data_IF_911904405281
#
_entry.id   IF_911904405281
#
_cell.length_a   1.000
_cell.length_b   1.000
_cell.length_c   1.000
_cell.angle_alpha   90.00
_cell.angle_beta   90.00
_cell.angle_gamma   90.00
#
_symmetry.space_group_name_H-M   'P 1'
#
loop_
_entity.id
_entity.type
_entity.pdbx_description
1 polymer ?
#
# COMPACT_ATOMS: atom_id res chain seq x y z
N UNK A 1 60.93 50.52 2.89
CA UNK A 1 59.56 50.07 4.21
C UNK A 1 58.15 49.94 3.04
N UNK A 2 57.99 48.25 3.21
CA UNK A 2 57.02 47.95 2.08
C UNK A 2 56.00 46.94 3.15
N UNK A 3 55.00 48.11 3.47
CA UNK A 3 53.88 47.37 3.87
C UNK A 3 53.09 46.34 2.99
N UNK A 4 53.06 44.84 3.05
CA UNK A 4 52.33 44.14 2.41
C UNK A 4 50.92 43.73 2.64
N UNK A 5 49.55 44.42 2.65
CA UNK A 5 48.15 44.53 2.46
C UNK A 5 48.01 42.91 1.90
N UNK A 6 47.72 42.24 2.90
CA UNK A 6 47.25 40.53 3.03
C UNK A 6 45.42 40.79 2.76
N UNK A 7 45.19 40.38 1.73
CA UNK A 7 43.56 40.60 1.32
C UNK A 7 43.19 38.77 1.76
N UNK A 8 42.52 38.65 2.98
CA UNK A 8 41.40 37.93 3.30
C UNK A 8 40.04 37.53 2.33
N UNK A 9 40.38 36.29 1.96
CA UNK A 9 39.15 36.11 0.80
C UNK A 9 38.60 35.18 1.71
N UNK A 10 37.42 35.96 2.17
CA UNK A 10 36.29 34.80 3.51
C UNK A 10 36.03 34.46 2.31
N UNK A 11 35.42 32.62 1.86
CA UNK A 11 34.50 31.94 1.28
C UNK A 11 33.92 31.90 2.04
N UNK A 12 32.14 32.13 1.52
CA UNK A 12 31.09 32.09 2.27
C UNK A 12 30.67 31.19 1.76
N UNK A 13 30.76 29.86 2.52
CA UNK A 13 30.42 28.14 2.39
C UNK A 13 28.78 28.90 2.35
N UNK A 14 27.94 28.79 1.53
CA UNK A 14 26.32 28.91 2.14
C UNK A 14 26.00 27.13 1.93
N UNK A 15 25.40 26.19 3.31
CA UNK A 15 25.17 25.29 3.34
C UNK A 15 23.58 25.08 2.65
N UNK A 16 23.99 24.30 1.69
CA UNK A 16 23.17 23.35 0.86
C UNK A 16 21.91 22.63 1.68
N UNK A 17 21.12 23.46 2.28
CA UNK A 17 20.17 23.16 3.28
C UNK A 17 19.13 22.15 2.52
N UNK A 18 18.99 20.55 2.71
CA UNK A 18 18.00 20.02 2.26
C UNK A 18 17.03 20.05 2.02
N UNK A 19 16.23 20.35 0.95
CA UNK A 19 14.73 20.64 0.88
C UNK A 19 14.23 19.08 0.34
N UNK A 20 14.31 18.31 0.82
CA UNK A 20 14.07 16.76 0.60
C UNK A 20 12.67 16.61 1.44
N UNK A 21 12.37 16.86 2.52
CA UNK A 21 10.96 16.24 3.26
C UNK A 21 9.83 17.12 3.08
N UNK A 22 9.99 18.11 2.18
CA UNK A 22 8.49 19.30 2.41
C UNK A 22 8.18 18.79 1.04
N UNK A 23 8.90 18.50 -0.23
CA UNK A 23 8.34 18.06 -1.37
C UNK A 23 8.00 16.43 -1.38
N UNK A 24 8.21 15.83 -0.30
CA UNK A 24 7.63 13.89 -0.06
C UNK A 24 6.56 14.43 0.39
N UNK A 25 6.08 14.89 1.59
CA UNK A 25 4.89 15.37 1.75
C UNK A 25 3.70 16.06 0.81
N UNK A 26 3.98 16.70 0.07
CA UNK A 26 3.15 17.63 -1.07
C UNK A 26 2.66 16.26 -1.96
N UNK A 27 3.86 15.19 -2.25
CA UNK A 27 3.97 14.38 -3.60
C UNK A 27 2.97 13.36 -2.92
N UNK A 28 2.81 12.85 -1.68
CA UNK A 28 1.93 12.06 -0.85
C UNK A 28 0.78 12.31 -0.96
N UNK A 29 0.24 13.78 -0.46
CA UNK A 29 -0.72 14.41 -0.42
C UNK A 29 -1.43 14.22 -2.14
N UNK A 30 -0.89 15.07 -3.08
CA UNK A 30 -1.35 14.46 -4.51
C UNK A 30 -1.42 13.28 -4.68
N UNK A 31 -0.73 12.29 -4.53
CA UNK A 31 -1.15 10.67 -4.42
C UNK A 31 -2.46 10.84 -3.92
N UNK A 32 -2.66 10.52 -2.60
CA UNK A 32 -3.87 10.20 -1.86
C UNK A 32 -4.64 11.22 -3.00
N UNK A 33 -4.96 12.34 -3.20
CA UNK A 33 -5.72 13.08 -3.92
C UNK A 33 -6.62 12.85 -5.18
N UNK A 34 -5.43 11.76 -5.90
CA UNK A 34 -5.97 11.43 -7.22
C UNK A 34 -6.34 9.67 -6.63
N UNK A 35 -5.81 9.40 -5.89
CA UNK A 35 -6.82 7.77 -5.58
C UNK A 35 -8.03 7.94 -5.26
N UNK A 36 -8.56 9.50 -4.28
CA UNK A 36 -9.79 9.64 -3.32
C UNK A 36 -10.50 10.02 -4.81
N UNK A 37 -9.92 10.69 -6.06
CA UNK A 37 -10.88 11.28 -7.14
C UNK A 37 -11.31 9.55 -7.95
N UNK A 38 -10.64 8.72 -7.72
CA UNK A 38 -11.10 7.35 -8.38
C UNK A 38 -12.05 6.46 -8.57
N UNK A 39 -13.47 6.47 -8.81
CA UNK A 39 -14.37 5.78 -8.42
C UNK A 39 -14.45 4.24 -7.78
N UNK A 40 -13.40 3.37 -8.35
CA UNK A 40 -12.92 1.99 -8.81
C UNK A 40 -13.01 1.33 -9.28
N UNK A 41 -12.71 0.06 -9.60
CA UNK A 41 -12.61 -0.67 -10.73
C UNK A 41 -12.40 -2.38 -10.62
N UNK A 42 -12.44 -3.07 -11.52
CA UNK A 42 -11.88 -4.32 -11.61
C UNK A 42 -10.32 -4.46 -12.15
N UNK A 43 -9.90 -5.47 -11.16
CA UNK A 43 -8.44 -5.41 -11.89
C UNK A 43 -8.68 -7.54 -11.75
N UNK A 44 -7.58 -7.88 -12.64
CA UNK A 44 -7.02 -9.14 -12.56
C UNK A 44 -5.89 -8.91 -11.50
N UNK A 45 -5.67 -10.12 -10.84
CA UNK A 45 -4.88 -10.49 -9.60
C UNK A 45 -4.02 -11.64 -10.26
N UNK A 46 -2.67 -12.18 -9.82
CA UNK A 46 -1.35 -12.91 -9.97
C UNK A 46 -1.09 -12.66 -8.48
N UNK A 47 -0.97 -13.69 -7.58
CA UNK A 47 -0.76 -13.71 -6.66
C UNK A 47 0.18 -14.93 -5.91
N UNK A 48 1.81 -14.77 -5.74
CA UNK A 48 2.67 -15.36 -5.14
C UNK A 48 2.68 -15.59 -3.60
N UNK A 49 2.04 -16.50 -2.95
CA UNK A 49 2.43 -16.30 -1.68
C UNK A 49 4.00 -17.38 -1.13
N UNK A 50 4.96 -16.91 -0.76
CA UNK A 50 6.62 -17.68 -0.04
C UNK A 50 5.93 -18.08 0.88
N UNK A 51 5.85 -19.13 1.52
CA UNK A 51 6.11 -19.33 2.62
C UNK A 51 7.07 -20.09 3.31
N UNK A 52 7.77 -19.73 4.46
CA UNK A 52 8.92 -20.15 4.88
C UNK A 52 9.36 -21.26 4.91
N UNK A 53 7.99 -22.55 4.93
CA UNK A 53 8.10 -24.12 5.55
C UNK A 53 8.24 -24.71 3.89
N UNK A 54 7.45 -23.29 2.70
CA UNK A 54 7.68 -24.60 1.76
C UNK A 54 8.76 -24.43 0.33
N UNK A 55 9.47 -24.74 -0.25
CA UNK A 55 10.03 -24.55 -1.34
C UNK A 55 9.89 -23.59 -2.52
N UNK A 56 8.41 -23.98 -2.58
CA UNK A 56 7.35 -23.32 -3.84
C UNK A 56 6.67 -22.34 -3.48
N UNK A 57 6.65 -21.47 -4.16
CA UNK A 57 5.33 -20.60 -3.58
C UNK A 57 4.03 -20.86 -3.77
N UNK A 58 3.52 -20.47 -3.83
CA UNK A 58 1.80 -20.82 -3.92
C UNK A 58 0.91 -19.87 -4.32
N UNK A 59 0.49 -20.31 -5.58
CA UNK A 59 0.37 -19.39 -7.09
C UNK A 59 -1.35 -19.24 -7.18
N UNK A 60 -1.83 -18.34 -6.93
CA UNK A 60 -3.51 -18.00 -6.64
C UNK A 60 -3.52 -16.91 -8.04
N UNK A 61 -5.17 -16.62 -8.32
CA UNK A 61 -4.95 -16.24 -9.58
C UNK A 61 -6.78 -15.68 -9.40
N UNK A 62 -7.42 -14.36 -10.46
CA UNK A 62 -8.56 -13.84 -9.69
C UNK A 62 -8.86 -12.51 -10.34
N UNK A 63 -9.86 -11.90 -9.63
CA UNK A 63 -10.55 -10.75 -9.98
C UNK A 63 -10.25 -9.87 -8.52
N UNK A 64 -10.17 -8.37 -8.56
CA UNK A 64 -10.43 -7.96 -7.61
C UNK A 64 -11.23 -6.53 -8.15
N UNK A 65 -12.54 -6.40 -7.37
CA UNK A 65 -13.31 -5.35 -7.66
C UNK A 65 -13.49 -4.41 -6.41
N UNK A 66 -12.86 -3.00 -6.62
CA UNK A 66 -13.60 -1.90 -5.57
C UNK A 66 -14.33 -1.31 -6.46
N UNK A 67 -15.01 -0.13 -4.97
CA UNK A 67 -16.42 0.23 -5.09
C UNK A 67 -16.12 1.33 -4.35
N UNK A 68 -15.94 2.74 -4.30
CA UNK A 68 -16.04 3.38 -3.45
C UNK A 68 -16.93 3.86 -2.78
N UNK A 69 -17.55 4.20 -1.00
CA UNK A 69 -16.10 3.93 -1.11
C UNK A 69 -15.68 2.68 -0.03
N UNK A 70 -16.60 2.46 -0.04
CA UNK A 70 -16.66 0.78 1.38
C UNK A 70 -16.32 -0.67 0.62
N UNK A 71 -16.80 -0.68 -0.61
CA UNK A 71 -16.96 -2.26 -1.36
C UNK A 71 -15.91 -2.71 -2.00
N UNK A 72 -15.15 -3.83 -1.54
CA UNK A 72 -13.93 -4.30 -1.60
C UNK A 72 -14.57 -5.91 -2.04
N UNK A 73 -14.58 -6.36 -3.03
CA UNK A 73 -14.73 -8.06 -3.30
C UNK A 73 -13.10 -8.79 -3.71
N UNK A 74 -12.95 -9.42 -3.51
CA UNK A 74 -12.22 -10.44 -3.76
C UNK A 74 -12.56 -11.74 -4.74
N UNK A 75 -12.37 -12.33 -5.80
CA UNK A 75 -12.84 -13.36 -6.31
C UNK A 75 -11.71 -13.95 -6.88
N UNK A 76 -11.18 -15.01 -5.87
CA UNK A 76 -10.18 -16.13 -6.12
C UNK A 76 -10.36 -17.34 -7.03
N UNK A 77 -10.10 -17.47 -8.48
CA UNK A 77 -10.43 -18.62 -9.33
C UNK A 77 -9.74 -19.89 -9.33
N UNK A 78 -8.70 -19.56 -8.84
CA UNK A 78 -7.72 -20.74 -8.79
C UNK A 78 -6.49 -20.56 -7.61
N UNK A 79 -5.80 -21.46 -7.03
CA UNK A 79 -6.46 -22.86 -7.23
C UNK A 79 -7.64 -23.68 -7.08
N UNK A 80 -8.27 -22.72 -5.79
CA UNK A 80 -10.22 -22.68 -4.91
C UNK A 80 -10.75 -21.91 -4.79
N UNK A 81 -11.43 -21.95 -5.81
CA UNK A 81 -12.42 -20.56 -5.85
C UNK A 81 -12.66 -20.50 -4.56
N UNK A 82 -12.75 -19.20 -4.14
CA UNK A 82 -12.71 -18.34 -2.91
C UNK A 82 -13.53 -16.88 -3.24
N UNK A 83 -14.54 -16.53 -2.26
CA UNK A 83 -14.73 -15.33 -2.54
C UNK A 83 -14.50 -14.25 -0.85
N UNK A 84 -14.10 -13.34 -1.40
CA UNK A 84 -13.86 -12.20 0.05
C UNK A 84 -14.63 -10.59 0.03
N UNK A 85 -15.66 -10.55 0.22
CA UNK A 85 -16.40 -9.63 0.20
C UNK A 85 -16.15 -8.67 1.89
N UNK A 86 -15.59 -7.31 1.39
CA UNK A 86 -16.23 -6.27 2.28
C UNK A 86 -17.06 -5.25 2.08
N UNK A 87 -18.19 -5.52 2.78
CA UNK A 87 -19.09 -4.40 2.60
C UNK A 87 -19.15 -3.41 3.56
N UNK A 88 -18.57 -2.05 3.78
CA UNK A 88 -18.31 -1.48 5.22
C UNK A 88 -17.81 -2.22 5.92
N UNK A 89 -18.13 -2.76 7.10
CA UNK A 89 -17.60 -3.20 8.25
C UNK A 89 -17.71 -4.49 8.53
N UNK A 90 -18.15 -4.79 7.67
CA UNK A 90 -18.63 -6.57 7.11
C UNK A 90 -17.94 -7.07 6.41
N UNK A 91 -17.01 -8.53 6.53
CA UNK A 91 -16.11 -9.44 5.97
C UNK A 91 -17.10 -10.66 5.91
N UNK A 92 -17.39 -10.84 4.40
CA UNK A 92 -18.09 -12.30 4.04
C UNK A 92 -16.94 -13.29 3.47
N UNK A 93 -16.78 -14.36 3.63
CA UNK A 93 -15.81 -15.49 2.88
C UNK A 93 -16.97 -16.51 2.72
N UNK A 94 -16.81 -17.23 1.20
CA UNK A 94 -17.50 -18.06 0.91
C UNK A 94 -16.70 -18.90 -0.04
N UNK A 95 -16.64 -19.88 0.68
CA UNK A 95 -15.68 -21.53 -0.03
C UNK A 95 -16.48 -22.71 -0.18
N UNK A 96 -16.53 -23.43 -0.58
CA UNK A 96 -17.04 -24.90 -0.45
C UNK A 96 -18.40 -24.45 -0.36
N UNK A 97 -18.96 -24.20 -0.63
CA UNK A 97 -20.59 -23.58 -0.50
C UNK A 97 -20.89 -23.48 0.66
N UNK A 98 -20.00 -22.98 1.37
CA UNK A 98 -20.04 -22.25 2.90
C UNK A 98 -19.81 -20.83 2.96
N UNK A 99 -20.79 -20.20 3.57
CA UNK A 99 -20.63 -18.79 4.07
C UNK A 99 -20.47 -18.68 5.27
N UNK A 100 -19.65 -17.51 5.85
CA UNK A 100 -19.52 -16.86 6.87
C UNK A 100 -19.29 -15.35 6.76
N UNK A 101 -20.00 -14.27 7.71
CA UNK A 101 -19.95 -13.13 8.14
C UNK A 101 -19.59 -12.61 9.37
N UNK A 102 -18.65 -11.99 9.09
CA UNK A 102 -17.87 -11.43 10.75
C UNK A 102 -18.23 -9.65 10.76
N UNK A 103 -18.45 -9.02 11.72
CA UNK A 103 -17.68 -7.34 11.67
C UNK A 103 -16.43 -7.63 11.69
N UNK A 104 -15.84 -6.84 11.33
CA UNK A 104 -14.05 -6.37 10.93
C UNK A 104 -13.86 -6.13 12.73
N UNK A 105 -14.65 -5.43 13.22
CA UNK A 105 -14.12 -5.57 14.84
C UNK A 105 -14.25 -6.49 15.24
N UNK A 106 -14.23 -7.75 15.27
CA UNK A 106 -14.34 -9.10 16.40
C UNK A 106 -12.57 -9.09 15.81
N UNK A 107 -12.17 -8.92 14.95
CA UNK A 107 -10.71 -9.41 15.04
C UNK A 107 -10.04 -7.64 14.30
N UNK A 108 -9.18 -7.34 15.43
CA UNK A 108 -8.83 -6.00 15.88
C UNK A 108 -7.15 -6.20 14.19
N UNK A 109 -6.60 -7.20 14.37
CA UNK A 109 -5.53 -7.70 13.62
C UNK A 109 -6.32 -7.16 11.68
N UNK A 110 -7.32 -7.72 11.47
CA UNK A 110 -8.13 -7.92 10.40
C UNK A 110 -8.40 -6.49 9.96
N UNK A 111 -8.85 -5.46 11.06
CA UNK A 111 -9.56 -4.42 10.48
C UNK A 111 -8.39 -3.31 10.32
N UNK A 112 -7.37 -3.72 11.11
CA UNK A 112 -6.31 -2.83 10.60
C UNK A 112 -5.19 -2.95 9.61
N UNK A 113 -5.47 -4.09 9.30
CA UNK A 113 -5.35 -4.34 7.63
C UNK A 113 -5.86 -4.01 6.98
N UNK A 114 -7.40 -4.56 6.68
CA UNK A 114 -8.45 -3.87 6.11
C UNK A 114 -8.34 -2.26 5.96
N UNK A 115 -8.40 -1.43 7.11
CA UNK A 115 -7.77 0.05 7.21
C UNK A 115 -6.85 0.07 6.27
N UNK A 116 -5.60 -0.62 6.39
CA UNK A 116 -4.70 0.58 5.31
C UNK A 116 -5.32 0.28 3.67
N UNK A 117 -5.77 -0.73 3.25
CA UNK A 117 -6.22 -1.09 2.00
C UNK A 117 -7.09 -0.05 1.74
N UNK A 118 -8.52 0.02 2.72
CA UNK A 118 -9.39 1.27 2.46
C UNK A 118 -8.99 2.32 2.66
N UNK A 119 -8.35 2.79 3.64
CA UNK A 119 -7.42 4.22 3.46
C UNK A 119 -6.76 4.52 1.91
N UNK A 120 -5.94 3.77 1.72
CA UNK A 120 -5.16 4.03 0.52
C UNK A 120 -6.38 3.88 -0.34
N UNK A 121 -7.09 3.23 -0.93
CA UNK A 121 -8.19 3.46 -2.13
C UNK A 121 -8.75 4.41 -1.73
N UNK A 122 -8.84 5.02 -0.52
CA UNK A 122 -9.93 6.23 -0.49
C UNK A 122 -9.37 7.75 -0.68
N UNK A 123 -7.74 7.24 -0.45
CA UNK A 123 -6.60 8.61 -0.88
C UNK A 123 -6.58 9.19 0.81
N UNK A 124 -7.25 8.74 2.09
CA UNK A 124 -7.25 9.02 3.33
C UNK A 124 -5.95 9.05 3.97
N UNK A 125 -5.12 10.13 3.66
CA UNK A 125 -3.81 9.90 4.44
C UNK A 125 -3.77 9.69 5.73
N UNK A 126 -4.64 10.64 6.45
CA UNK A 126 -4.63 10.75 7.87
C UNK A 126 -5.50 9.36 8.83
N UNK A 127 -6.35 9.01 8.01
CA UNK A 127 -6.71 6.89 8.65
C UNK A 127 -5.50 6.59 8.50
N UNK A 128 -4.87 6.26 7.18
CA UNK A 128 -4.20 5.06 7.04
C UNK A 128 -2.58 6.07 7.73
N UNK A 129 -2.25 6.80 8.56
CA UNK A 129 -0.67 7.89 9.06
C UNK A 129 -0.95 7.36 10.38
N UNK A 130 -2.82 6.93 11.39
CA UNK A 130 -3.14 6.63 12.63
C UNK A 130 -2.28 5.26 12.61
N UNK A 131 -2.08 4.23 11.48
CA UNK A 131 -1.81 2.79 11.54
C UNK A 131 -0.34 2.35 11.34
N UNK A 132 -0.29 3.52 10.14
CA UNK A 132 1.05 3.11 9.79
C UNK A 132 2.12 4.19 9.32
N UNK A 133 3.48 4.29 9.67
CA UNK A 133 4.42 5.05 8.64
C UNK A 133 4.55 4.94 7.43
N UNK A 134 4.49 5.90 6.55
CA UNK A 134 4.19 5.90 5.15
C UNK A 134 5.41 6.86 4.84
N UNK A 135 6.25 6.15 3.77
CA UNK A 135 6.98 6.49 2.93
C UNK A 135 6.74 6.15 1.45
N UNK A 136 6.65 7.55 0.58
CA UNK A 136 6.65 7.78 -0.63
C UNK A 136 7.63 7.86 -1.68
N UNK A 137 7.90 7.21 -2.86
CA UNK A 137 9.07 7.64 -3.21
C UNK A 137 8.62 7.43 -4.82
N UNK A 138 9.32 8.11 -5.76
CA UNK A 138 8.73 8.33 -7.45
C UNK A 138 7.71 9.61 -7.85
N UNK A 139 6.88 9.91 -8.56
CA UNK A 139 5.96 11.03 -9.25
C UNK A 139 4.46 9.82 -8.56
N UNK A 140 3.65 10.79 -8.19
CA UNK A 140 2.17 10.37 -8.21
C UNK A 140 1.78 10.08 -9.68
N UNK A 141 1.70 11.26 -10.66
CA UNK A 141 1.20 10.86 -11.59
C UNK A 141 2.00 9.99 -12.73
N UNK A 142 2.97 9.72 -12.45
CA UNK A 142 4.35 8.45 -13.24
C UNK A 142 4.15 7.00 -12.44
N UNK A 143 5.85 6.72 -12.18
CA UNK A 143 5.79 5.73 -11.32
C UNK A 143 5.70 6.27 -9.65
N UNK A 144 5.39 5.38 -8.99
CA UNK A 144 5.45 5.73 -7.34
C UNK A 144 5.27 3.90 -6.83
N UNK A 145 6.19 4.44 -5.45
CA UNK A 145 6.12 3.30 -4.58
C UNK A 145 5.34 4.28 -3.03
N UNK A 146 4.80 3.37 -2.56
CA UNK A 146 4.47 3.73 -1.23
C UNK A 146 4.63 2.71 -0.12
N UNK A 147 5.61 2.76 0.55
CA UNK A 147 5.84 1.63 1.45
C UNK A 147 5.15 2.05 2.87
N UNK A 148 4.45 0.96 3.19
CA UNK A 148 3.58 0.90 5.06
C UNK A 148 4.21 0.51 5.99
N UNK A 149 4.84 0.58 7.12
CA UNK A 149 5.35 0.40 8.26
C UNK A 149 3.99 0.42 9.42
N UNK A 150 3.64 -0.75 10.06
CA UNK A 150 2.86 -0.52 10.92
C UNK A 150 4.05 -0.46 12.65
N UNK A 151 2.69 0.79 12.88
CA UNK A 151 2.99 1.69 14.14
C UNK A 151 3.05 0.72 15.44
N UNK A 152 2.02 -0.11 15.95
CA UNK A 152 1.47 -0.61 16.84
C UNK A 152 2.37 -2.21 16.79
N UNK A 153 2.40 -2.56 17.81
CA UNK A 153 3.42 -3.53 17.94
C UNK A 153 2.36 -5.04 17.53
N UNK A 154 1.26 -4.72 17.99
CA UNK A 154 0.02 -5.55 17.91
C UNK A 154 0.06 -6.31 15.33
N UNK A 155 0.15 -5.10 15.63
CA UNK A 155 0.14 -5.38 13.58
C UNK A 155 1.69 -5.97 12.94
N UNK A 156 2.78 -4.94 14.10
CA UNK A 156 3.85 -5.85 13.73
C UNK A 156 4.33 -7.22 13.84
N UNK A 157 2.91 -7.51 14.34
CA UNK A 157 3.35 -9.25 14.97
C UNK A 157 2.53 -9.90 13.65
N UNK A 158 1.74 -9.32 12.87
CA UNK A 158 1.38 -10.11 11.33
C UNK A 158 2.39 -9.63 10.24
N UNK A 159 2.06 -8.07 10.44
CA UNK A 159 2.95 -7.84 8.94
C UNK A 159 3.48 -6.61 9.26
N UNK A 160 5.05 -7.01 8.90
CA UNK A 160 6.17 -5.70 9.23
C UNK A 160 6.36 -5.26 8.31
N UNK A 161 5.64 -5.62 6.97
CA UNK A 161 5.75 -4.09 5.41
C UNK A 161 4.84 -4.42 5.06
N UNK A 162 4.13 -3.12 3.84
CA UNK A 162 3.47 -3.01 2.74
C UNK A 162 3.73 -2.46 1.62
N UNK A 163 3.84 -2.82 0.75
CA UNK A 163 4.31 -2.01 -0.45
C UNK A 163 3.48 -2.03 -1.55
N UNK A 164 3.28 -0.79 -1.75
CA UNK A 164 2.04 -0.49 -3.08
C UNK A 164 2.59 0.38 -4.22
N UNK A 165 3.03 -0.26 -5.33
CA UNK A 165 3.46 0.56 -6.39
C UNK A 165 2.29 0.57 -7.73
N UNK A 166 2.29 1.46 -8.09
CA UNK A 166 1.52 1.89 -9.32
C UNK A 166 2.24 2.94 -10.33
N UNK A 167 1.01 3.42 -10.92
CA UNK A 167 1.26 4.56 -12.03
C UNK A 167 0.00 5.35 -11.90
N UNK A 168 0.14 6.60 -11.64
CA UNK A 168 -0.98 7.72 -11.57
C UNK A 168 -2.46 6.87 -10.19
N UNK A 169 -3.56 6.67 -10.88
CA UNK A 169 -4.45 5.81 -10.24
C UNK A 169 -4.13 4.37 -9.91
N UNK A 170 -3.79 4.00 -10.72
CA UNK A 170 -3.81 2.94 -11.14
C UNK A 170 -2.57 1.90 -10.32
N UNK A 171 -2.71 1.09 -9.37
CA UNK A 171 -2.26 -0.04 -8.80
C UNK A 171 -1.93 -0.80 -9.21
N UNK A 172 -0.83 -1.23 -9.89
CA UNK A 172 -0.24 -2.79 -10.26
C UNK A 172 0.69 -4.05 -9.65
N UNK A 173 1.22 -3.34 -8.51
CA UNK A 173 1.56 -4.40 -7.40
C UNK A 173 1.57 -3.83 -5.85
N UNK A 174 1.64 -5.08 -5.21
CA UNK A 174 1.13 -4.96 -3.59
C UNK A 174 1.90 -6.26 -3.31
N UNK A 175 2.50 -5.79 -1.95
CA UNK A 175 3.68 -6.85 -2.10
C UNK A 175 4.03 -6.64 -0.45
N UNK A 176 3.94 -8.30 0.53
CA UNK A 176 3.75 -7.70 2.07
C UNK A 176 4.58 -8.48 2.85
N UNK A 177 4.90 -8.38 3.69
CA UNK A 177 6.60 -9.25 4.60
C UNK A 177 5.65 -9.71 6.12
N UNK A 178 5.13 -10.95 6.08
CA UNK A 178 4.81 -11.17 7.45
C UNK A 178 6.05 -11.25 8.44
N UNK A 179 5.43 -11.62 9.87
CA UNK A 179 6.22 -11.22 10.85
C UNK A 179 6.79 -13.18 10.96
N UNK A 180 6.66 -13.85 10.38
CA UNK A 180 6.90 -15.14 10.70
C UNK A 180 8.16 -15.46 9.10
N UNK A 181 8.21 -14.49 8.74
CA UNK A 181 9.23 -14.55 7.56
C UNK A 181 8.20 -14.93 6.35
N UNK A 182 6.98 -15.03 6.10
CA UNK A 182 6.38 -15.32 5.03
C UNK A 182 6.24 -14.20 4.20
N UNK A 183 6.05 -14.20 2.61
CA UNK A 183 5.70 -13.19 1.95
C UNK A 183 4.94 -12.99 0.80
N UNK A 184 4.08 -12.08 0.59
CA UNK A 184 3.30 -12.25 -0.59
C UNK A 184 3.40 -11.44 -1.66
N UNK A 185 3.78 -11.38 -2.28
CA UNK A 185 4.04 -10.23 -4.32
C UNK A 185 2.42 -10.86 -4.77
N UNK A 186 1.75 -9.90 -4.99
CA UNK A 186 0.59 -9.56 -6.18
C UNK A 186 0.68 -8.60 -7.47
N UNK A 187 0.32 -8.96 -8.48
CA UNK A 187 0.26 -8.27 -9.65
C UNK A 187 -0.69 -7.85 -9.98
N UNK A 188 -1.06 -6.90 -10.24
CA UNK A 188 -2.62 -6.35 -10.36
C UNK A 188 -2.41 -6.04 -12.20
N UNK A 189 -3.56 -6.31 -12.73
CA UNK A 189 -4.02 -5.73 -14.51
C UNK A 189 -5.11 -5.16 -14.36
N UNK A 190 -5.76 -4.14 -14.83
CA UNK A 190 -7.04 -3.61 -15.12
C UNK A 190 -7.74 -4.27 -16.11
N UNK A 191 -8.78 -4.58 -15.61
CA UNK A 191 -10.27 -5.43 -16.36
C UNK A 191 -10.64 -4.47 -17.76
N UNK A 192 -10.68 -4.50 -18.64
CA UNK A 192 -11.06 -3.57 -19.47
C UNK A 192 -10.19 -2.71 -19.99
N UNK A 193 -10.51 -1.91 -21.16
CA UNK A 193 -9.65 -1.02 -21.77
C UNK A 193 -9.58 0.59 -21.05
N UNK A 194 -8.85 1.16 -20.83
CA UNK A 194 -8.34 2.43 -20.33
C UNK A 194 -9.45 3.31 -21.08
#
# INVERSE_FOLDING_TARGET
>A
MNTRRLWLLTTLLLPLAAMAPARAADDLDRLMALLAAHPGGTVRFVERRHLAMLDAPLVSRGEMTYRAPDWLERRTLSPRPERLLLDKDTLTMERDQRRMSMPISQRPEVEAFVASIRSTLRGDRAALERHYRVALQGQPEKRWTMTLEPLQARLRGIVTQIVISGMGVAVDRVDYTQSDGDSTEMRLEPVGKP
#
